data_IF_729033651623
#
_entry.id   IF_729033651623
#
_cell.length_a   1.000
_cell.length_b   1.000
_cell.length_c   1.000
_cell.angle_alpha   90.00
_cell.angle_beta   90.00
_cell.angle_gamma   90.00
#
_symmetry.space_group_name_H-M   'P 1'
#
loop_
_entity.id
_entity.type
_entity.pdbx_description
1 polymer ?
#
# COMPACT_ATOMS: atom_id res chain seq x y z
N UNK A 1 53.67 -5.65 9.18
CA UNK A 1 52.38 -4.65 9.12
C UNK A 1 51.06 -5.04 9.00
N UNK A 2 50.55 -5.59 9.87
CA UNK A 2 49.23 -5.90 9.99
C UNK A 2 48.43 -4.97 9.79
N UNK A 3 47.96 -5.17 8.55
CA UNK A 3 46.63 -4.21 8.08
C UNK A 3 45.18 -4.32 8.42
N UNK A 4 44.48 -4.81 10.16
CA UNK A 4 43.65 -5.09 10.75
C UNK A 4 42.32 -4.57 9.64
N UNK A 5 42.20 -5.31 8.47
CA UNK A 5 41.08 -4.60 8.17
C UNK A 5 39.65 -5.13 9.05
N UNK A 6 39.27 -4.41 9.86
CA UNK A 6 37.76 -4.14 10.11
C UNK A 6 36.96 -4.38 9.76
N UNK A 7 36.94 -6.05 9.22
CA UNK A 7 35.33 -6.28 8.47
C UNK A 7 34.45 -6.08 9.12
N UNK A 8 33.52 -4.94 8.46
CA UNK A 8 32.39 -4.31 8.74
C UNK A 8 31.44 -5.39 8.79
N UNK A 9 30.87 -5.88 9.92
CA UNK A 9 29.77 -6.70 10.20
C UNK A 9 28.61 -6.40 9.22
N UNK A 10 28.11 -7.52 9.25
CA UNK A 10 26.47 -7.06 8.38
C UNK A 10 25.10 -6.59 9.18
N UNK A 11 25.50 -6.64 10.75
CA UNK A 11 25.08 -6.44 11.48
C UNK A 11 24.82 -4.26 11.22
N UNK A 12 26.11 -3.86 11.11
CA UNK A 12 26.49 -2.65 11.17
C UNK A 12 26.50 -1.95 9.55
N UNK A 13 26.67 -2.66 9.22
CA UNK A 13 26.23 -2.43 7.52
C UNK A 13 24.51 -2.42 7.38
N UNK A 14 23.66 -2.94 7.66
CA UNK A 14 22.28 -3.20 8.01
C UNK A 14 21.96 -1.57 8.65
N UNK A 15 22.03 -1.57 9.79
CA UNK A 15 22.09 -0.43 10.55
C UNK A 15 22.22 1.43 9.75
N UNK A 16 23.44 0.88 8.69
CA UNK A 16 24.00 2.02 8.02
C UNK A 16 23.28 2.56 6.65
N UNK A 17 22.68 1.08 6.39
CA UNK A 17 21.58 1.56 4.71
C UNK A 17 20.77 2.36 4.79
N UNK A 18 20.00 2.47 6.21
CA UNK A 18 18.93 3.16 5.81
C UNK A 18 19.08 5.27 5.69
N UNK A 19 20.05 5.50 6.85
CA UNK A 19 20.57 6.72 7.12
C UNK A 19 21.20 6.93 5.53
N UNK A 20 22.01 5.97 4.91
CA UNK A 20 22.94 6.02 3.80
C UNK A 20 21.67 6.65 2.54
N UNK A 21 20.47 6.06 2.57
CA UNK A 21 20.06 5.71 1.34
C UNK A 21 19.22 7.52 1.80
N UNK A 22 18.49 8.03 2.86
CA UNK A 22 17.91 8.53 3.30
C UNK A 22 18.58 9.98 2.38
N UNK A 23 19.89 9.86 3.34
CA UNK A 23 20.57 11.34 3.28
C UNK A 23 21.29 11.53 1.92
N UNK A 24 21.45 9.94 1.13
CA UNK A 24 22.19 10.02 -0.01
C UNK A 24 23.72 10.27 0.17
N UNK A 25 24.22 10.42 1.40
CA UNK A 25 25.71 10.21 1.33
C UNK A 25 26.22 9.04 1.71
N UNK A 26 26.86 8.49 0.36
CA UNK A 26 27.65 7.42 0.46
C UNK A 26 28.89 7.24 1.56
N UNK A 27 28.23 5.93 1.66
CA UNK A 27 29.72 5.46 3.16
C UNK A 27 30.35 4.62 2.10
N UNK A 28 31.61 4.61 2.04
CA UNK A 28 32.70 3.80 1.54
C UNK A 28 32.94 2.21 1.73
N UNK A 29 32.38 1.99 3.49
CA UNK A 29 32.64 1.02 4.06
C UNK A 29 31.78 -0.11 3.47
N UNK A 30 30.04 0.77 3.56
CA UNK A 30 29.17 0.16 3.49
C UNK A 30 29.05 -0.50 1.79
N UNK A 31 29.59 0.24 0.93
CA UNK A 31 29.63 0.14 -0.47
C UNK A 31 30.28 -1.18 -0.70
N UNK A 32 31.57 -1.07 0.16
CA UNK A 32 32.81 -2.08 0.03
C UNK A 32 31.92 -3.61 0.59
N UNK A 33 31.24 -3.43 1.49
CA UNK A 33 30.35 -4.72 2.13
C UNK A 33 29.53 -4.94 1.33
N UNK A 34 28.66 -4.37 0.98
CA UNK A 34 27.31 -4.61 -0.37
C UNK A 34 28.31 -5.42 -1.56
N UNK A 35 29.29 -5.00 -2.59
CA UNK A 35 29.99 -5.97 -2.96
C UNK A 35 30.46 -6.99 -2.45
N UNK A 36 30.10 -7.58 -1.60
CA UNK A 36 30.55 -8.61 -1.12
C UNK A 36 29.57 -9.58 -0.28
N UNK A 37 28.52 -9.16 -0.19
CA UNK A 37 27.73 -9.57 0.85
C UNK A 37 26.29 -9.68 0.32
N UNK A 38 26.34 -10.52 -0.59
CA UNK A 38 24.99 -10.79 -1.58
C UNK A 38 23.42 -10.48 -0.74
N UNK A 39 23.26 -10.79 1.03
CA UNK A 39 22.04 -10.35 1.44
C UNK A 39 22.35 -9.05 2.39
N UNK A 40 23.02 -8.10 2.26
CA UNK A 40 23.22 -6.72 2.27
C UNK A 40 22.72 -5.93 1.32
N UNK A 41 23.30 -6.46 -0.55
CA UNK A 41 22.92 -6.08 -1.50
C UNK A 41 21.65 -6.21 -1.52
N UNK A 42 21.14 -6.99 -1.60
CA UNK A 42 19.32 -7.33 -2.04
C UNK A 42 18.73 -6.88 -0.37
N UNK A 43 18.80 -6.52 0.42
CA UNK A 43 18.22 -5.47 1.49
C UNK A 43 18.56 -4.11 1.08
N UNK A 44 19.84 -3.98 0.17
CA UNK A 44 19.97 -2.11 -0.24
C UNK A 44 18.87 -1.98 -1.28
N UNK A 45 18.83 -2.78 -1.92
CA UNK A 45 17.97 -2.99 -3.63
C UNK A 45 16.35 -2.67 -2.92
N UNK A 46 16.11 -3.63 -2.16
CA UNK A 46 14.39 -3.10 -1.53
C UNK A 46 14.45 -1.88 -1.13
N UNK A 47 15.47 -1.66 0.00
CA UNK A 47 15.18 0.10 0.76
C UNK A 47 15.16 1.17 -0.49
N UNK A 48 16.20 0.74 -1.41
CA UNK A 48 16.16 2.00 -2.66
C UNK A 48 14.90 1.98 -3.58
N UNK A 49 14.41 0.82 -3.83
CA UNK A 49 12.83 0.83 -4.32
C UNK A 49 11.78 1.74 -2.98
N UNK A 50 12.11 1.01 -2.10
CA UNK A 50 11.25 1.91 -1.18
C UNK A 50 11.14 3.46 -1.04
N UNK A 51 12.38 3.72 -0.96
CA UNK A 51 12.62 5.06 -1.20
C UNK A 51 12.25 5.59 -2.79
N UNK A 52 12.01 4.79 -3.79
CA UNK A 52 11.81 5.42 -5.06
C UNK A 52 10.52 5.68 -5.32
N UNK A 53 9.46 4.47 -4.70
CA UNK A 53 8.05 4.66 -4.43
C UNK A 53 7.88 5.62 -3.54
N UNK A 54 8.56 6.07 -2.28
CA UNK A 54 7.92 7.04 -1.23
C UNK A 54 8.11 8.54 -2.24
N UNK A 55 9.34 8.53 -2.93
CA UNK A 55 9.46 9.85 -3.69
C UNK A 55 8.55 9.80 -4.84
N UNK A 56 8.50 8.58 -5.39
CA UNK A 56 7.48 8.88 -6.03
C UNK A 56 5.95 9.07 -6.14
N UNK A 57 4.96 8.93 -4.50
CA UNK A 57 3.80 8.79 -3.67
C UNK A 57 4.30 10.32 -3.38
N UNK A 58 5.25 11.31 -3.25
CA UNK A 58 5.02 13.04 -2.90
C UNK A 58 5.29 13.37 -4.26
N UNK A 59 5.66 12.77 -5.09
CA UNK A 59 5.20 13.92 -6.83
C UNK A 59 3.68 14.26 -6.82
N UNK A 60 3.88 15.53 -6.89
CA UNK A 60 2.30 16.11 -7.49
C UNK A 60 1.78 15.72 -8.86
N UNK A 61 2.74 15.34 -9.36
CA UNK A 61 2.68 14.82 -10.95
C UNK A 61 2.52 13.36 -11.37
N UNK A 62 1.38 12.51 -11.71
CA UNK A 62 1.56 10.85 -11.69
C UNK A 62 2.77 10.57 -12.65
N UNK A 63 3.14 9.33 -12.01
CA UNK A 63 4.69 9.26 -13.00
C UNK A 63 3.51 8.65 -14.24
N UNK A 64 3.66 8.38 -15.17
CA UNK A 64 3.29 7.82 -16.61
C UNK A 64 4.52 7.44 -16.71
N UNK A 65 4.44 5.96 -16.97
CA UNK A 65 5.94 4.69 -17.29
C UNK A 65 5.77 5.02 -18.88
N UNK A 66 7.36 5.18 -18.94
CA UNK A 66 7.34 5.34 -20.96
C UNK A 66 6.72 3.55 -21.52
N UNK A 67 6.75 3.85 -23.13
CA UNK A 67 6.41 2.49 -23.65
C UNK A 67 7.91 1.39 -22.66
N UNK A 68 9.33 1.89 -22.99
CA UNK A 68 10.25 1.41 -22.75
C UNK A 68 10.07 0.03 -21.47
N UNK A 69 9.50 0.66 -20.16
CA UNK A 69 9.15 0.04 -19.27
C UNK A 69 8.02 -1.10 -19.84
N UNK A 70 7.11 -0.89 -20.04
CA UNK A 70 5.90 -2.05 -20.58
C UNK A 70 6.94 -3.48 -21.53
N UNK A 71 7.78 -2.65 -22.27
CA UNK A 71 9.07 -3.54 -23.45
C UNK A 71 9.61 -4.31 -22.30
N UNK A 72 10.44 -3.57 -21.54
CA UNK A 72 11.32 -4.77 -20.46
C UNK A 72 10.05 -5.54 -19.93
N UNK A 73 9.38 -4.85 -19.41
CA UNK A 73 8.11 -6.07 -18.35
C UNK A 73 7.65 -6.91 -18.83
N UNK A 74 7.13 -7.22 -20.51
CA UNK A 74 7.23 -7.85 -21.26
C UNK A 74 7.95 -9.09 -21.53
N UNK A 75 8.73 -8.56 -22.38
CA UNK A 75 10.25 -9.26 -22.13
C UNK A 75 10.61 -10.09 -21.24
N UNK A 76 10.37 -9.43 -20.43
CA UNK A 76 10.83 -10.60 -19.00
C UNK A 76 10.16 -11.28 -18.42
N UNK A 77 8.41 -11.42 -18.20
CA UNK A 77 7.31 -11.79 -18.39
C UNK A 77 7.67 -13.63 -19.72
N UNK A 78 8.25 -12.97 -20.96
CA UNK A 78 8.41 -14.05 -21.74
C UNK A 78 9.57 -14.65 -21.45
N UNK A 79 10.70 -14.55 -21.35
CA UNK A 79 11.48 -15.24 -21.01
C UNK A 79 11.12 -16.12 -19.63
N UNK A 80 10.66 -15.82 -18.80
CA UNK A 80 9.81 -16.22 -17.65
C UNK A 80 8.81 -17.81 -17.97
N UNK A 81 8.34 -17.41 -19.08
CA UNK A 81 7.16 -17.81 -19.77
C UNK A 81 7.47 -19.26 -20.50
N UNK A 82 9.28 -19.62 -21.53
CA UNK A 82 9.72 -19.94 -22.52
C UNK A 82 10.61 -20.74 -21.62
N UNK A 83 10.50 -21.07 -20.00
CA UNK A 83 11.07 -22.11 -19.02
C UNK A 83 12.47 -21.84 -18.63
N UNK A 84 13.11 -20.68 -18.61
CA UNK A 84 14.72 -20.61 -18.71
C UNK A 84 14.74 -21.37 -17.07
N UNK A 85 15.39 -21.64 -17.08
CA UNK A 85 15.93 -22.00 -15.62
C UNK A 85 16.45 -20.95 -14.88
N UNK A 86 15.56 -19.76 -14.20
CA UNK A 86 15.95 -18.58 -13.04
C UNK A 86 16.32 -19.27 -12.09
N UNK A 87 17.95 -18.41 -12.58
CA UNK A 87 18.65 -18.92 -10.66
C UNK A 87 18.07 -18.39 -9.51
N UNK A 88 17.34 -19.40 -8.79
CA UNK A 88 16.53 -19.03 -7.25
C UNK A 88 17.50 -17.92 -6.68
N UNK A 89 17.04 -16.30 -7.35
CA UNK A 89 17.69 -15.90 -6.30
C UNK A 89 16.06 -14.96 -4.84
N UNK A 90 16.93 -15.11 -3.95
CA UNK A 90 16.31 -14.52 -2.50
C UNK A 90 14.97 -13.91 -2.57
N UNK A 91 15.22 -12.99 -3.98
CA UNK A 91 13.92 -12.37 -4.36
C UNK A 91 12.61 -12.89 -4.62
N UNK A 92 12.90 -14.45 -5.29
CA UNK A 92 11.87 -15.38 -5.55
C UNK A 92 10.90 -16.09 -4.37
N UNK A 93 11.77 -15.73 -3.69
CA UNK A 93 11.13 -16.40 -1.88
C UNK A 93 9.90 -15.70 -2.35
N UNK A 94 10.11 -14.40 -2.48
CA UNK A 94 8.57 -13.61 -1.93
C UNK A 94 7.35 -13.44 -2.54
N UNK A 95 7.77 -13.75 -3.86
CA UNK A 95 7.34 -13.98 -5.50
C UNK A 95 6.33 -15.69 -5.22
N UNK A 96 7.02 -16.47 -4.81
CA UNK A 96 6.30 -17.93 -4.74
C UNK A 96 5.65 -17.72 -3.52
N UNK A 97 5.76 -17.25 -2.39
CA UNK A 97 5.11 -16.91 -1.10
C UNK A 97 3.74 -16.20 -1.72
N UNK A 98 3.71 -15.52 -2.23
CA UNK A 98 2.73 -14.75 -2.75
C UNK A 98 1.99 -15.37 -3.45
N UNK A 99 2.05 -15.96 -4.31
CA UNK A 99 1.74 -17.16 -5.09
C UNK A 99 0.64 -17.89 -4.57
N UNK A 100 1.29 -18.98 -3.83
CA UNK A 100 1.24 -19.94 -3.04
C UNK A 100 0.08 -19.23 -1.96
N UNK A 101 0.22 -18.24 -1.18
CA UNK A 101 -1.13 -17.64 -0.49
C UNK A 101 -2.06 -17.19 -1.07
N UNK A 102 -1.55 -16.50 -2.69
CA UNK A 102 -3.02 -16.20 -3.75
C UNK A 102 -3.86 -17.35 -4.11
N UNK A 103 -3.20 -18.31 -4.24
CA UNK A 103 -3.92 -19.56 -4.54
C UNK A 103 -4.56 -20.53 -3.27
N UNK A 104 -4.34 -20.29 -1.94
CA UNK A 104 -4.71 -20.66 -0.91
C UNK A 104 -5.72 -19.28 -0.60
N UNK A 105 -5.84 -18.21 -1.00
CA UNK A 105 -7.15 -16.96 -0.41
C UNK A 105 -8.24 -17.08 -0.93
N UNK A 106 -7.93 -17.49 -2.43
CA UNK A 106 -8.91 -17.88 -3.20
C UNK A 106 -10.10 -18.81 -3.13
N UNK A 107 -9.69 -19.94 -2.76
CA UNK A 107 -11.03 -20.27 -2.35
C UNK A 107 -11.84 -20.20 -0.75
N UNK A 108 -10.65 -19.63 -0.05
CA UNK A 108 -11.48 -19.04 1.39
C UNK A 108 -12.12 -18.22 1.40
N UNK A 109 -11.68 -16.96 0.40
CA UNK A 109 -12.35 -15.63 -0.07
C UNK A 109 -13.92 -16.37 -1.16
N UNK A 110 -14.04 -17.63 -1.85
CA UNK A 110 -14.89 -17.95 -2.49
C UNK A 110 -16.29 -18.46 -1.51
N UNK A 111 -15.84 -19.13 -0.62
CA UNK A 111 -16.45 -19.89 0.79
C UNK A 111 -16.83 -18.52 1.29
N UNK A 112 -16.30 -17.62 2.18
CA UNK A 112 -16.83 -16.50 2.53
C UNK A 112 -17.67 -16.01 2.05
N UNK A 113 -17.58 -15.36 1.22
CA UNK A 113 -18.89 -15.14 -0.27
C UNK A 113 -20.01 -16.07 -0.40
N UNK A 114 -19.40 -16.94 -0.21
CA UNK A 114 -21.19 -17.97 -0.69
C UNK A 114 -21.38 -18.16 0.82
N UNK A 115 -21.05 -18.05 1.85
CA UNK A 115 -21.25 -17.82 3.72
C UNK A 115 -22.45 -16.64 3.44
N UNK A 116 -21.85 -15.46 3.00
CA UNK A 116 -22.41 -14.17 3.17
C UNK A 116 -23.85 -14.52 1.89
N UNK A 117 -23.61 -14.75 0.94
CA UNK A 117 -24.89 -15.07 0.06
C UNK A 117 -25.90 -16.10 0.52
N UNK A 118 -25.33 -16.91 0.88
CA UNK A 118 -25.92 -18.03 2.49
C UNK A 118 -26.98 -17.22 3.19
N UNK A 119 -26.30 -16.33 4.10
CA UNK A 119 -26.89 -16.14 5.50
C UNK A 119 -27.84 -14.57 4.42
N UNK A 120 -27.83 -14.01 3.61
CA UNK A 120 -28.42 -12.86 2.92
C UNK A 120 -29.74 -13.44 2.37
N UNK A 121 -29.90 -14.69 2.00
CA UNK A 121 -30.82 -15.68 1.50
C UNK A 121 -31.92 -15.92 2.34
N UNK A 122 -30.95 -16.52 3.24
CA UNK A 122 -31.71 -17.36 5.01
C UNK A 122 -32.81 -15.94 5.29
N UNK A 123 -31.45 -14.73 5.71
CA UNK A 123 -32.37 -13.73 6.22
C UNK A 123 -33.36 -13.26 5.13
N UNK A 124 -33.41 -12.56 4.05
CA UNK A 124 -34.26 -12.17 3.31
C UNK A 124 -35.49 -13.18 2.88
N UNK A 125 -35.50 -14.34 2.98
CA UNK A 125 -36.47 -15.56 3.03
C UNK A 125 -37.22 -15.56 4.34
N UNK A 126 -36.90 -14.67 5.60
CA UNK A 126 -37.86 -14.57 6.13
C UNK A 126 -38.71 -13.15 6.62
N UNK A 127 -38.52 -12.44 5.72
CA UNK A 127 -39.65 -11.37 5.07
C UNK A 127 -40.61 -11.80 4.30
N UNK A 128 -41.90 -11.73 5.13
CA UNK A 128 -43.34 -12.22 4.91
C UNK A 128 -43.73 -11.59 3.77
N UNK A 129 -43.64 -12.28 2.65
CA UNK A 129 -44.39 -11.34 1.51
C UNK A 129 -45.46 -10.24 1.61
N UNK A 130 -46.01 -10.21 2.48
CA UNK A 130 -47.35 -9.50 2.90
C UNK A 130 -46.64 -8.23 3.27
N UNK A 131 -45.42 -8.00 4.08
CA UNK A 131 -44.83 -6.52 4.31
C UNK A 131 -44.25 -6.05 3.11
N UNK A 132 -43.74 -6.39 1.79
CA UNK A 132 -43.56 -6.08 0.63
C UNK A 132 -44.68 -5.70 0.32
N UNK A 133 -45.50 -5.99 -0.28
CA UNK A 133 -46.74 -5.54 -0.63
C UNK A 133 -47.10 -4.43 -0.05
N UNK A 134 -47.48 -4.53 1.50
CA UNK A 134 -47.53 -3.08 2.33
C UNK A 134 -46.57 -2.31 2.17
N UNK A 135 -45.38 -1.87 2.15
CA UNK A 135 -44.11 -1.54 1.44
C UNK A 135 -44.31 -0.73 0.13
N UNK A 136 -45.03 -1.24 -0.81
CA UNK A 136 -45.20 -0.58 -2.10
C UNK A 136 -46.32 -0.60 -2.38
N UNK A 137 -47.36 -0.72 -1.36
CA UNK A 137 -49.05 0.14 -1.23
C UNK A 137 -48.57 1.29 -0.33
N UNK A 138 -47.35 1.80 0.52
CA UNK A 138 -46.88 2.51 1.09
C UNK A 138 -46.03 3.79 0.28
N UNK A 139 -45.29 3.01 -0.89
CA UNK A 139 -44.53 3.60 -1.49
C UNK A 139 -45.38 4.75 -2.68
N UNK A 140 -46.86 3.77 -3.09
CA UNK A 140 -47.72 5.02 -3.86
C UNK A 140 -48.43 5.77 -3.25
N UNK A 141 -48.71 5.92 -1.70
CA UNK A 141 -49.37 6.63 -1.08
C UNK A 141 -48.71 7.78 -0.64
N UNK A 142 -47.47 8.40 -0.58
CA UNK A 142 -47.16 9.50 -0.26
C UNK A 142 -46.92 10.36 -1.32
N UNK A 143 -47.93 11.63 -1.31
CA UNK A 143 -47.88 12.66 -2.02
C UNK A 143 -46.36 13.26 -2.19
N UNK A 144 -45.97 13.67 -2.79
CA UNK A 144 -44.54 14.41 -3.30
C UNK A 144 -44.08 15.66 -2.81
N UNK A 145 -44.31 15.57 -1.37
CA UNK A 145 -43.42 16.14 -0.54
C UNK A 145 -41.78 15.98 -1.04
N UNK A 146 -41.42 16.73 -2.27
CA UNK A 146 -39.69 16.78 -1.97
C UNK A 146 -38.89 17.09 -0.98
N UNK A 147 -39.12 16.73 -0.19
CA UNK A 147 -37.87 17.14 0.67
C UNK A 147 -36.68 17.35 -0.17
N UNK A 148 -36.39 18.51 -0.26
CA UNK A 148 -34.90 19.54 -0.82
C UNK A 148 -34.41 19.45 0.15
N UNK A 149 -33.44 18.14 -0.29
CA UNK A 149 -32.10 18.43 0.72
C UNK A 149 -30.99 19.65 0.18
N UNK A 150 -31.47 20.74 -0.14
CA UNK A 150 -31.15 21.71 -0.32
C UNK A 150 -30.45 22.93 0.89
N UNK A 151 -30.96 23.08 2.31
CA UNK A 151 -30.45 23.49 3.56
C UNK A 151 -29.58 22.48 4.41
N UNK A 152 -29.27 21.51 3.95
CA UNK A 152 -28.30 20.31 5.30
C UNK A 152 -27.06 20.70 5.13
N UNK A 153 -26.38 21.37 3.92
CA UNK A 153 -25.00 21.91 3.70
C UNK A 153 -24.36 23.74 3.80
N UNK A 154 -25.30 24.07 4.94
CA UNK A 154 -24.77 25.66 5.16
C UNK A 154 -23.80 25.18 6.27
N UNK A 155 -22.63 24.44 6.03
CA UNK A 155 -21.61 24.47 6.70
C UNK A 155 -20.87 26.25 6.37
N UNK A 156 -20.50 26.93 7.41
CA UNK A 156 -20.18 28.14 7.21
C UNK A 156 -18.41 28.15 6.96
N UNK A 157 -18.33 28.31 5.59
CA UNK A 157 -17.05 28.23 5.12
C UNK A 157 -16.26 28.66 6.50
N UNK A 158 -14.54 27.96 6.44
CA UNK A 158 -14.03 28.67 7.83
C UNK A 158 -13.64 29.70 7.62
N UNK A 159 -13.59 31.03 8.18
CA UNK A 159 -12.60 32.32 7.86
C UNK A 159 -11.37 31.73 8.75
N UNK A 160 -10.39 32.65 7.84
CA UNK A 160 -9.19 32.09 8.46
C UNK A 160 -8.75 32.52 9.65
N UNK A 161 -9.97 32.85 10.60
CA UNK A 161 -9.69 33.15 11.74
C UNK A 161 -9.54 31.90 12.72
N UNK A 162 -10.05 30.46 12.52
CA UNK A 162 -10.48 29.56 13.08
C UNK A 162 -9.03 28.61 13.12
N UNK A 163 -8.70 28.65 11.51
CA UNK A 163 -7.57 28.35 11.41
C UNK A 163 -6.32 28.71 12.28
N UNK A 164 -6.17 29.63 12.80
CA UNK A 164 -5.02 30.22 13.54
C UNK A 164 -5.06 29.87 14.75
N UNK A 165 -5.96 29.67 15.94
CA UNK A 165 -6.55 28.75 16.78
C UNK A 165 -5.96 27.86 16.91
N UNK A 166 -6.36 27.07 15.51
CA UNK A 166 -6.15 25.62 16.08
C UNK A 166 -3.99 25.01 15.37
N UNK A 167 -3.69 26.33 15.21
CA UNK A 167 -2.30 26.17 14.89
C UNK A 167 -1.42 26.87 16.23
N UNK A 168 -2.08 27.84 16.90
CA UNK A 168 -1.47 27.95 18.14
C UNK A 168 -1.97 27.36 19.21
N UNK A 169 -2.71 26.41 19.36
CA UNK A 169 -3.05 25.48 19.90
C UNK A 169 -2.40 24.23 19.76
N UNK A 170 -1.14 23.79 18.85
CA UNK A 170 -0.47 22.92 18.57
C UNK A 170 0.95 23.33 18.99
N UNK A 171 1.38 24.64 19.23
CA UNK A 171 2.85 25.05 19.20
C UNK A 171 2.90 25.27 20.48
N UNK A 172 1.74 25.74 21.50
CA UNK A 172 1.80 25.50 23.03
C UNK A 172 2.60 24.75 23.74
N UNK A 173 1.94 23.15 22.92
CA UNK A 173 2.18 22.28 23.22
C UNK A 173 3.58 21.54 23.20
N UNK A 174 4.19 22.12 22.28
CA UNK A 174 6.12 21.89 22.06
C UNK A 174 6.72 22.51 22.85
N UNK A 175 6.23 23.54 22.89
CA UNK A 175 6.97 24.60 23.63
C UNK A 175 7.03 24.44 25.55
N UNK A 176 5.73 23.94 25.80
CA UNK A 176 5.61 23.83 27.44
C UNK A 176 6.71 23.37 28.16
N UNK A 177 7.96 23.90 29.11
CA UNK A 177 8.75 23.25 30.07
C UNK A 177 7.77 22.27 30.91
#
# INVERSE_FOLDING_TARGET
MKSGDSKMSCRNARAGLRPMILSGLANVQIERHLDHCANCAAEYALLKLEKIVLDASSAVVPIEPGPEFFAAVRARIYREAEGGAVSYSAEDGLANVLWLTARQLVPALTLLLAVIIGATLIWGAGVPKADLARQEASAMLRPTERVLFHDLYDTPQPTTDDVLESLVAVDEKDNGK
#
